data_IF_796486015016
#
_entry.id   IF_796486015016
#
_cell.length_a   1.000
_cell.length_b   1.000
_cell.length_c   1.000
_cell.angle_alpha   90.00
_cell.angle_beta   90.00
_cell.angle_gamma   90.00
#
_symmetry.space_group_name_H-M   'P 1'
#
loop_
_entity.id
_entity.type
_entity.pdbx_description
1 polymer ?
#
# COMPACT_ATOMS: atom_id res chain seq x y z
N UNK A 1 -7.98 -0.18 3.73
CA UNK A 1 -7.73 0.41 3.11
C UNK A 1 -7.28 0.14 1.41
N UNK A 2 -6.84 0.91 0.27
CA UNK A 2 -6.51 0.70 -0.46
C UNK A 2 -5.13 1.75 -1.10
N UNK A 3 -4.05 1.15 -1.92
CA UNK A 3 -2.79 1.63 -1.88
C UNK A 3 -2.43 1.78 -3.38
N UNK A 4 -2.37 2.81 -3.99
CA UNK A 4 -1.70 2.76 -5.66
C UNK A 4 -0.16 2.84 -5.25
N UNK A 5 0.62 2.14 -6.07
CA UNK A 5 2.32 2.21 -6.26
C UNK A 5 2.58 2.10 -7.66
N UNK A 6 3.24 2.73 -7.74
CA UNK A 6 4.02 2.40 -9.46
C UNK A 6 5.79 2.23 -9.81
N UNK A 7 6.71 2.32 -10.78
CA UNK A 7 7.56 2.53 -10.85
C UNK A 7 8.29 4.16 -10.26
N UNK A 8 7.80 5.22 -9.95
CA UNK A 8 8.13 6.15 -9.42
C UNK A 8 8.11 5.90 -7.78
N UNK A 9 7.40 5.08 -7.19
CA UNK A 9 7.37 4.77 -6.10
C UNK A 9 8.70 4.27 -5.50
N UNK A 10 9.65 4.84 -4.58
CA UNK A 10 10.61 4.77 -3.92
C UNK A 10 10.86 5.19 -2.91
N UNK A 11 12.12 4.57 -1.83
CA UNK A 11 12.21 4.94 -0.66
C UNK A 11 11.27 5.25 0.47
N UNK A 12 11.30 6.25 1.22
CA UNK A 12 10.10 6.14 2.48
C UNK A 12 8.82 5.80 1.69
N UNK A 13 8.07 6.16 0.87
CA UNK A 13 7.04 5.47 0.24
C UNK A 13 6.84 4.01 0.08
N UNK A 14 8.41 3.47 -0.19
CA UNK A 14 8.29 2.04 -0.36
C UNK A 14 8.01 1.26 1.19
N UNK A 15 9.19 1.66 2.10
CA UNK A 15 8.91 1.70 3.40
C UNK A 15 7.09 1.76 4.19
N UNK A 16 6.55 2.62 3.71
CA UNK A 16 5.19 2.91 3.98
C UNK A 16 4.07 2.02 3.32
N UNK A 17 4.77 1.73 2.40
CA UNK A 17 3.40 0.94 1.59
C UNK A 17 4.04 -1.11 1.87
N UNK A 18 5.16 -0.99 1.90
CA UNK A 18 5.75 -2.47 2.61
C UNK A 18 5.36 -2.77 3.56
N UNK A 19 5.19 -1.67 4.83
CA UNK A 19 4.87 -1.98 6.22
C UNK A 19 2.84 -2.18 6.04
N UNK A 20 2.42 -1.00 5.23
CA UNK A 20 0.89 -1.51 4.79
C UNK A 20 0.42 -2.95 4.59
N UNK A 21 1.17 -3.36 3.52
CA UNK A 21 0.92 -4.64 2.88
C UNK A 21 1.55 -5.64 4.02
N UNK A 22 2.51 -5.80 4.45
CA UNK A 22 3.14 -6.87 5.24
C UNK A 22 2.15 -7.00 6.55
N UNK A 23 1.63 -5.84 6.84
CA UNK A 23 0.41 -5.92 8.61
C UNK A 23 -0.72 -6.01 7.92
N UNK A 24 -1.17 -6.55 6.65
CA UNK A 24 -2.52 -6.37 5.76
C UNK A 24 -3.70 -5.27 6.47
N UNK A 25 -3.28 -4.03 6.24
CA UNK A 25 -3.85 -3.29 6.19
C UNK A 25 -3.81 -2.12 5.35
N UNK A 26 -3.24 -2.43 4.09
CA UNK A 26 -3.65 -1.78 3.03
C UNK A 26 -3.72 -2.79 1.41
N UNK A 27 -4.51 -2.91 0.89
CA UNK A 27 -4.41 -3.84 -0.39
C UNK A 27 -3.40 -2.79 -1.51
N UNK A 28 -2.09 -3.55 -2.10
CA UNK A 28 -1.09 -2.62 -2.56
C UNK A 28 -1.96 -3.35 -4.06
N UNK A 29 -1.87 -1.66 -5.08
CA UNK A 29 -2.64 -1.87 -6.41
C UNK A 29 -1.91 -1.05 -7.33
N UNK A 30 -1.55 -1.53 -8.66
CA UNK A 30 -0.44 -0.84 -9.28
C UNK A 30 0.61 -1.53 -10.07
N UNK A 31 1.80 -0.75 -10.09
CA UNK A 31 2.63 -1.63 -10.57
C UNK A 31 3.94 -2.21 -9.52
N UNK A 32 5.10 -2.52 -10.17
CA UNK A 32 6.60 -2.93 -9.37
C UNK A 32 6.91 -1.76 -8.92
N UNK A 33 7.25 -1.21 -7.72
CA UNK A 33 8.15 0.16 -6.93
C UNK A 33 9.65 0.20 -7.47
N UNK A 34 10.52 1.17 -7.36
CA UNK A 34 11.55 1.18 -7.62
C UNK A 34 12.50 0.74 -7.04
N UNK A 35 12.75 0.50 -5.67
CA UNK A 35 13.68 -0.54 -5.15
C UNK A 35 14.69 0.32 -4.62
N UNK A 36 14.53 1.42 -4.16
CA UNK A 36 15.84 2.48 -2.96
C UNK A 36 15.39 1.98 -1.71
N UNK A 37 16.04 0.82 -1.25
CA UNK A 37 16.48 0.41 -0.03
C UNK A 37 17.13 0.69 0.89
N UNK A 38 18.13 1.76 0.28
CA UNK A 38 19.82 1.91 1.27
C UNK A 38 19.59 3.70 2.13
N UNK A 39 19.93 3.61 2.47
CA UNK A 39 20.18 5.02 3.77
C UNK A 39 21.90 5.50 3.25
N UNK A 40 22.13 6.36 3.19
CA UNK A 40 22.99 7.22 2.90
C UNK A 40 23.31 8.47 3.80
N UNK A 41 24.13 8.69 4.44
CA UNK A 41 24.95 9.70 4.93
C UNK A 41 25.71 10.41 4.24
N UNK A 42 25.33 11.93 4.02
CA UNK A 42 26.37 12.90 3.24
C UNK A 42 27.33 13.51 3.84
N UNK A 43 28.66 13.83 3.85
CA UNK A 43 29.42 14.18 4.34
C UNK A 43 29.99 15.24 3.63
N UNK A 44 29.90 16.62 3.85
CA UNK A 44 30.67 17.72 3.30
C UNK A 44 32.36 17.49 3.55
N UNK A 45 33.04 17.65 2.35
CA UNK A 45 34.67 17.67 2.45
C UNK A 45 35.14 18.84 2.42
N UNK A 46 36.42 19.16 3.16
CA UNK A 46 37.28 20.56 3.27
C UNK A 46 37.26 20.93 2.09
N UNK A 47 36.83 20.47 0.87
CA UNK A 47 37.49 21.26 -0.60
C UNK A 47 36.20 21.73 -1.11
N UNK A 48 34.82 21.51 -0.21
CA UNK A 48 33.57 21.73 -0.69
C UNK A 48 32.89 20.85 -2.15
N UNK A 49 33.56 19.75 -1.95
CA UNK A 49 33.10 18.55 -2.33
C UNK A 49 32.06 17.81 -1.57
N UNK A 50 31.37 16.19 -1.61
CA UNK A 50 30.46 15.65 -0.69
C UNK A 50 30.49 14.54 -1.12
N UNK A 51 30.98 13.40 -0.24
CA UNK A 51 30.95 12.06 0.07
C UNK A 51 29.36 11.38 0.80
N UNK A 52 28.90 10.24 0.00
CA UNK A 52 27.60 9.98 0.08
C UNK A 52 28.33 8.23 0.58
N UNK A 53 28.01 7.79 1.62
CA UNK A 53 28.34 6.56 2.12
C UNK A 53 27.17 6.23 2.81
N UNK A 54 26.58 4.68 2.58
CA UNK A 54 25.72 3.92 2.45
C UNK A 54 26.24 3.27 4.29
N UNK A 55 25.11 3.78 4.71
CA UNK A 55 25.04 3.48 5.98
C UNK A 55 24.56 2.30 6.65
N UNK A 56 23.27 1.95 6.17
CA UNK A 56 22.36 0.96 6.22
C UNK A 56 21.08 0.46 5.00
N UNK A 57 20.35 -0.53 5.21
CA UNK A 57 19.33 -0.84 4.17
C UNK A 57 18.06 -0.82 5.05
N UNK A 58 16.86 -0.79 4.38
CA UNK A 58 16.00 -1.09 4.68
C UNK A 58 15.35 -2.28 4.37
N UNK A 59 14.52 -2.71 5.44
CA UNK A 59 13.86 -4.21 5.50
C UNK A 59 12.17 -3.83 5.60
N UNK A 60 11.40 -4.74 5.16
CA UNK A 60 9.76 -4.97 4.98
C UNK A 60 10.02 -5.03 6.91
N UNK A 61 8.57 -5.34 7.51
CA UNK A 61 8.10 -6.11 8.64
C UNK A 61 8.47 -7.55 8.34
N UNK A 62 8.17 -8.17 7.58
CA UNK A 62 8.36 -9.70 7.01
C UNK A 62 9.58 -9.82 6.70
N UNK A 63 10.89 -9.15 6.45
CA UNK A 63 12.44 -9.05 6.65
C UNK A 63 12.24 -8.98 4.92
N UNK A 64 11.75 -8.68 3.93
CA UNK A 64 12.08 -8.19 2.84
C UNK A 64 12.99 -7.12 2.54
N UNK A 65 13.54 -7.82 1.80
CA UNK A 65 14.50 -6.86 1.20
C UNK A 65 14.35 -5.97 0.00
N UNK A 66 14.10 -4.58 0.11
CA UNK A 66 13.95 -3.54 -1.27
C UNK A 66 14.66 -3.49 -2.13
N UNK A 67 15.68 -3.46 -1.85
CA UNK A 67 16.88 -2.80 -2.38
C UNK A 67 17.09 -3.31 -4.02
N UNK A 68 16.82 -2.71 -5.02
CA UNK A 68 16.95 -3.54 -6.39
C UNK A 68 15.96 -4.42 -6.80
N UNK A 69 14.74 -4.69 -6.18
CA UNK A 69 13.68 -5.34 -5.99
C UNK A 69 12.44 -4.18 -6.34
N UNK A 70 12.05 -3.59 -5.15
CA UNK A 70 11.26 -2.83 -4.94
C UNK A 70 10.26 -3.82 -4.43
N UNK A 71 8.75 -2.94 -4.25
CA UNK A 71 7.29 -4.22 -3.44
C UNK A 71 6.67 -4.24 -4.83
N UNK A 72 6.45 -5.44 -4.71
CA UNK A 72 5.50 -6.34 -5.75
C UNK A 72 4.30 -5.96 -5.25
N UNK A 73 3.17 -4.97 -6.10
CA UNK A 73 2.04 -5.00 -5.50
C UNK A 73 1.05 -6.38 -5.43
N UNK A 74 -0.21 -6.12 -4.47
CA UNK A 74 -0.84 -7.50 -4.34
C UNK A 74 -1.66 -8.25 -5.58
N UNK A 75 -1.78 -6.69 -6.34
CA UNK A 75 -2.68 -6.43 -7.84
C UNK A 75 -1.80 -6.05 -8.78
N UNK A 76 -1.59 -6.11 -9.84
CA UNK A 76 -1.04 -5.25 -11.03
C UNK A 76 -2.35 -4.65 -11.58
N UNK A 77 -1.70 -3.47 -12.12
CA UNK A 77 -3.30 -3.20 -12.69
C UNK A 77 -2.53 -2.90 -14.12
N UNK A 78 -3.89 -2.77 -15.16
CA UNK A 78 -3.43 -2.79 -16.80
C UNK A 78 -2.19 -1.31 -17.07
N UNK A 79 -1.15 -1.64 -18.05
CA UNK A 79 -0.47 -0.27 -18.82
C UNK A 79 -1.26 0.17 -19.62
N UNK A 80 -1.20 1.23 -20.31
CA UNK A 80 0.14 2.03 -19.53
C UNK A 80 -0.40 3.07 -18.49
N UNK A 81 0.52 2.99 -17.64
CA UNK A 81 0.71 3.92 -16.13
C UNK A 81 -0.35 5.12 -16.53
N UNK A 82 -0.96 6.02 -15.54
CA UNK A 82 -1.59 7.02 -16.30
C UNK A 82 -0.43 7.96 -15.75
N UNK A 83 -0.74 8.97 -16.88
CA UNK A 83 0.04 10.56 -17.43
C UNK A 83 -0.11 11.31 -16.41
N UNK A 84 -1.06 11.35 -15.57
CA UNK A 84 -1.62 12.58 -14.74
C UNK A 84 -2.66 12.16 -13.64
N UNK A 85 -1.41 11.14 -12.82
CA UNK A 85 -1.88 10.36 -11.71
C UNK A 85 -3.35 11.24 -10.90
N UNK A 86 -4.55 10.25 -9.98
CA UNK A 86 -5.61 11.41 -9.87
C UNK A 86 -5.95 12.41 -10.32
N UNK A 87 -5.58 12.55 -12.14
CA UNK A 87 -6.51 13.84 -13.16
C UNK A 87 -7.83 12.89 -13.28
N UNK A 88 -8.19 13.41 -14.42
CA UNK A 88 -9.29 13.17 -15.70
C UNK A 88 -8.58 12.24 -16.31
N UNK A 89 -9.57 10.77 -16.63
CA UNK A 89 -9.51 9.72 -17.09
C UNK A 89 -8.22 8.80 -16.21
N UNK A 90 -7.67 8.69 -15.34
CA UNK A 90 -7.12 7.76 -14.79
C UNK A 90 -7.73 6.78 -14.25
N UNK A 91 -7.17 5.83 -15.39
CA UNK A 91 -7.76 4.39 -14.36
C UNK A 91 -7.58 3.62 -13.01
N UNK A 92 -6.69 3.56 -12.93
CA UNK A 92 -5.66 3.30 -11.96
C UNK A 92 -6.86 3.55 -10.55
N UNK A 93 -6.93 5.03 -10.58
CA UNK A 93 -7.99 5.78 -9.46
C UNK A 93 -9.05 5.01 -9.60
N UNK A 94 -9.54 4.92 -10.75
CA UNK A 94 -10.99 4.24 -10.75
C UNK A 94 -11.46 2.76 -10.41
N UNK A 95 -10.23 2.13 -10.64
CA UNK A 95 -10.02 0.64 -10.43
C UNK A 95 -9.70 0.32 -8.76
N UNK A 96 -9.07 1.30 -8.35
CA UNK A 96 -8.77 1.44 -7.32
C UNK A 96 -9.69 1.66 -5.95
N UNK A 97 -10.97 2.43 -6.61
CA UNK A 97 -11.83 2.91 -5.89
C UNK A 97 -12.69 1.56 -6.21
N UNK A 98 -13.29 1.22 -7.13
CA UNK A 98 -14.05 0.18 -7.53
C UNK A 98 -13.67 -0.76 -6.61
N UNK A 99 -12.12 -1.64 -6.63
CA UNK A 99 -11.87 -2.31 -5.35
C UNK A 99 -12.34 -1.86 -3.70
N UNK A 100 -12.09 -0.82 -3.69
CA UNK A 100 -12.32 -0.07 -2.00
C UNK A 100 -13.60 -0.15 -1.94
N UNK A 101 -14.56 -0.31 -2.72
CA UNK A 101 -15.98 -0.13 -2.79
C UNK A 101 -16.32 -1.72 -1.94
N UNK A 102 -15.66 -2.49 -3.00
CA UNK A 102 -16.10 -3.75 -2.65
C UNK A 102 -15.91 -4.20 -1.55
N UNK A 103 -14.53 -3.80 -1.27
CA UNK A 103 -14.11 -4.25 0.36
C UNK A 103 -15.17 -3.75 1.52
N UNK A 104 -15.31 -2.98 1.41
CA UNK A 104 -16.34 -2.06 2.25
C UNK A 104 -17.69 -2.77 2.58
N UNK A 105 -18.42 -3.09 1.34
CA UNK A 105 -19.54 -3.75 1.12
C UNK A 105 -19.46 -5.30 1.86
N UNK A 106 -18.60 -5.93 1.15
CA UNK A 106 -17.84 -7.24 1.70
C UNK A 106 -17.96 -6.90 3.62
N UNK A 107 -17.42 -5.91 3.99
CA UNK A 107 -17.24 -6.05 5.30
C UNK A 107 -18.24 -5.56 6.44
N UNK A 108 -19.08 -4.83 5.59
CA UNK A 108 -20.53 -4.10 5.94
C UNK A 108 -21.46 -5.69 6.07
N UNK A 109 -21.59 -6.33 5.01
CA UNK A 109 -21.97 -7.50 5.07
C UNK A 109 -21.87 -8.54 5.88
N UNK A 110 -20.98 -8.64 6.68
CA UNK A 110 -19.50 -9.48 7.43
C UNK A 110 -20.67 -9.11 8.76
N UNK A 111 -20.56 -7.62 9.03
CA UNK A 111 -21.15 -7.22 10.22
C UNK A 111 -22.48 -6.59 10.76
N UNK A 112 -23.19 -7.66 9.75
CA UNK A 112 -24.85 -7.61 9.92
C UNK A 112 -25.01 -8.67 10.68
N UNK A 113 -25.87 -8.62 11.79
CA UNK A 113 -26.06 -9.72 12.88
C UNK A 113 -26.85 -10.84 11.96
N UNK A 114 -26.57 -11.94 11.93
CA UNK A 114 -27.47 -13.42 11.50
C UNK A 114 -29.27 -12.94 11.89
N UNK A 115 -29.76 -13.73 10.87
CA UNK A 115 -31.22 -13.49 11.45
C UNK A 115 -31.66 -14.43 12.31
N UNK A 116 -30.85 -15.01 12.60
CA UNK A 116 -30.85 -15.57 13.77
C UNK A 116 -30.72 -15.46 15.54
N UNK A 117 -29.57 -14.49 15.22
CA UNK A 117 -29.40 -13.10 16.33
C UNK A 117 -30.65 -11.75 16.59
N UNK A 118 -31.15 -11.59 15.53
CA UNK A 118 -32.14 -10.88 15.23
C UNK A 118 -33.40 -11.23 16.26
N UNK A 119 -33.57 -12.35 15.93
CA UNK A 119 -35.00 -13.25 16.04
C UNK A 119 -34.94 -13.66 18.12
N UNK A 120 -33.10 -13.75 18.19
CA UNK A 120 -33.18 -13.89 19.58
C UNK A 120 -33.37 -12.57 20.74
N UNK A 121 -33.05 -11.42 20.27
CA UNK A 121 -33.02 -10.50 20.72
C UNK A 121 -34.42 -9.82 20.81
N UNK A 122 -35.03 -10.31 20.03
CA UNK A 122 -36.95 -9.86 19.92
C UNK A 122 -37.69 -10.91 20.56
N UNK A 123 -37.07 -11.88 20.76
CA UNK A 123 -37.71 -13.05 22.22
C UNK A 123 -37.04 -12.78 23.48
N UNK A 124 -36.42 -12.31 23.46
CA UNK A 124 -35.58 -11.53 24.91
C UNK A 124 -36.48 -10.47 25.51
N UNK A 125 -36.64 -9.68 24.69
CA UNK A 125 -37.42 -8.63 24.90
C UNK A 125 -39.03 -8.60 25.17
N UNK A 126 -39.92 -9.92 24.91
CA UNK A 126 -41.05 -10.12 25.49
C UNK A 126 -41.16 -11.20 26.11
N UNK A 127 -40.46 -11.53 27.36
CA UNK A 127 -40.35 -12.13 28.41
C UNK A 127 -40.03 -10.97 29.66
#
# INVERSE_FOLDING_TARGET
MVTLVNAGTASASEILAGALQDNDRSLLLGSETFGKGLIQTLTNLSDGSGLAVTVAGYVTPSGRDIQGQGITPDRLLDQPEPLNPGGEGDRWLTDAARVLEAIIDRKTAESLPTADAINSEEMAETA
#
